data_IF_340538733023
#
_entry.id   IF_340538733023
#
_cell.length_a   1.000
_cell.length_b   1.000
_cell.length_c   1.000
_cell.angle_alpha   90.00
_cell.angle_beta   90.00
_cell.angle_gamma   90.00
#
_symmetry.space_group_name_H-M   'P 1'
#
loop_
_entity.id
_entity.type
_entity.pdbx_description
1 polymer ?
#
# COMPACT_ATOMS: atom_id res chain seq x y z
N UNK A 1 4.32 -47.37 -27.62
CA UNK A 1 4.81 -46.94 -26.28
C UNK A 1 3.75 -45.33 -25.81
N UNK A 2 3.26 -45.00 -26.16
CA UNK A 2 3.08 -43.63 -25.28
C UNK A 2 3.40 -42.86 -24.25
N UNK A 3 4.40 -42.12 -23.93
CA UNK A 3 4.84 -41.47 -23.11
C UNK A 3 3.78 -40.07 -23.09
N UNK A 4 2.82 -40.57 -21.76
CA UNK A 4 2.39 -39.37 -21.55
C UNK A 4 2.50 -38.62 -20.25
N UNK A 5 3.32 -37.64 -20.89
CA UNK A 5 4.21 -36.35 -20.14
C UNK A 5 2.52 -35.75 -19.24
N UNK A 6 2.45 -35.98 -17.91
CA UNK A 6 1.60 -35.24 -17.30
C UNK A 6 2.18 -34.12 -16.80
N UNK A 7 2.10 -32.81 -17.60
CA UNK A 7 2.04 -31.36 -17.23
C UNK A 7 1.42 -30.92 -15.86
N UNK A 8 1.98 -32.00 -14.44
CA UNK A 8 1.29 -31.18 -13.60
C UNK A 8 1.49 -29.53 -13.24
N UNK A 9 -0.17 -29.31 -13.58
CA UNK A 9 -0.45 -27.74 -13.34
C UNK A 9 0.59 -27.75 -11.69
N UNK A 10 1.79 -26.89 -11.58
CA UNK A 10 2.47 -26.19 -10.75
C UNK A 10 1.10 -24.71 -10.04
N UNK A 11 0.29 -25.31 -8.78
CA UNK A 11 -0.07 -23.85 -9.34
C UNK A 11 0.69 -23.21 -8.52
N UNK A 12 0.95 -22.39 -9.07
CA UNK A 12 1.96 -21.23 -8.33
C UNK A 12 1.33 -20.61 -7.24
N UNK A 13 1.65 -20.45 -6.05
CA UNK A 13 1.60 -20.16 -4.70
C UNK A 13 2.53 -19.07 -4.48
N UNK A 14 1.96 -18.25 -3.46
CA UNK A 14 2.45 -17.03 -3.37
C UNK A 14 2.94 -17.20 -1.83
N UNK A 15 4.24 -16.73 -1.26
CA UNK A 15 5.10 -16.11 -0.42
C UNK A 15 5.42 -14.98 0.07
N UNK A 16 6.19 -15.31 1.36
CA UNK A 16 6.87 -13.45 1.24
C UNK A 16 8.32 -13.93 1.55
N UNK A 17 8.91 -13.08 0.89
CA UNK A 17 10.72 -12.96 1.47
C UNK A 17 10.51 -11.99 2.52
N UNK A 18 10.99 -12.27 3.57
CA UNK A 18 10.76 -11.50 4.55
C UNK A 18 12.06 -9.87 4.46
N UNK A 19 13.43 -10.21 4.31
CA UNK A 19 14.13 -9.90 4.25
C UNK A 19 14.52 -8.40 3.40
N UNK A 20 14.03 -8.94 2.24
CA UNK A 20 13.53 -7.73 0.70
C UNK A 20 12.11 -7.04 1.32
N UNK A 21 11.16 -7.85 1.95
CA UNK A 21 10.13 -7.61 2.08
C UNK A 21 10.76 -5.70 3.36
N UNK A 22 11.37 -6.05 4.14
CA UNK A 22 11.84 -5.00 4.97
C UNK A 22 12.72 -4.32 4.41
N UNK A 23 13.64 -4.58 3.89
CA UNK A 23 14.82 -3.74 2.92
C UNK A 23 14.20 -2.94 2.38
N UNK A 24 12.83 -2.64 1.24
CA UNK A 24 12.03 -1.63 0.86
C UNK A 24 11.68 -0.80 1.94
N UNK A 25 10.72 -1.35 2.45
CA UNK A 25 10.24 -0.85 3.58
C UNK A 25 10.94 0.40 4.66
N UNK A 26 12.21 -0.34 4.59
CA UNK A 26 13.26 0.89 5.38
C UNK A 26 13.94 1.57 4.33
N UNK A 27 13.98 1.56 3.18
CA UNK A 27 14.86 2.12 2.23
C UNK A 27 13.62 3.29 1.35
N UNK A 28 12.20 3.24 1.45
CA UNK A 28 11.60 4.46 1.17
C UNK A 28 11.11 5.60 2.10
N UNK A 29 12.06 6.22 3.06
CA UNK A 29 12.34 6.96 3.84
C UNK A 29 10.72 8.34 4.00
N UNK A 30 10.40 8.68 2.27
CA UNK A 30 9.56 9.56 1.70
C UNK A 30 8.83 9.60 1.70
N UNK A 31 8.30 8.02 1.34
CA UNK A 31 7.09 7.30 1.92
C UNK A 31 6.41 7.99 3.49
N UNK A 32 7.03 7.32 4.13
CA UNK A 32 6.76 7.76 5.58
C UNK A 32 6.69 8.93 6.06
N UNK A 33 7.41 9.85 5.91
CA UNK A 33 7.70 11.03 5.61
C UNK A 33 6.17 12.26 5.31
N UNK A 34 5.82 11.70 3.88
CA UNK A 34 5.30 12.40 3.02
C UNK A 34 3.36 11.87 4.29
N UNK A 35 3.40 10.14 4.28
CA UNK A 35 2.55 10.07 5.69
C UNK A 35 2.44 10.88 7.25
N UNK A 36 3.01 11.34 7.55
CA UNK A 36 3.56 12.01 8.86
C UNK A 36 2.95 13.53 8.70
N UNK A 37 3.24 13.75 7.45
CA UNK A 37 3.08 15.13 7.24
C UNK A 37 1.74 15.39 6.15
N UNK A 38 0.92 14.24 6.13
CA UNK A 38 -0.63 13.86 6.04
C UNK A 38 -1.30 14.61 7.63
N UNK A 39 -1.25 13.28 8.40
CA UNK A 39 -1.31 13.49 9.67
C UNK A 39 -1.15 14.57 10.08
N UNK A 40 -0.21 15.99 10.01
CA UNK A 40 0.04 16.79 10.47
C UNK A 40 -1.11 17.90 9.85
N UNK A 41 -1.72 17.49 8.38
CA UNK A 41 -2.94 18.58 8.23
C UNK A 41 -3.90 17.90 8.69
N UNK A 42 -4.22 16.65 9.32
CA UNK A 42 -5.31 16.75 10.28
C UNK A 42 -5.86 17.45 11.36
N UNK A 43 -4.72 17.58 12.09
CA UNK A 43 -4.75 18.35 13.36
C UNK A 43 -4.55 19.92 13.25
N UNK A 44 -4.46 20.52 11.95
CA UNK A 44 -3.23 21.97 11.58
C UNK A 44 -4.59 22.79 11.96
N UNK A 45 -4.33 23.94 12.58
CA UNK A 45 -4.86 25.19 12.94
C UNK A 45 -4.75 26.08 12.19
N UNK A 46 -3.76 26.13 10.84
CA UNK A 46 -3.63 26.97 10.00
C UNK A 46 -4.80 27.29 9.06
N UNK A 47 -4.90 28.41 8.12
CA UNK A 47 -6.00 28.63 7.04
C UNK A 47 -5.98 27.31 6.25
N UNK A 48 -7.61 27.31 6.43
CA UNK A 48 -8.01 25.63 5.48
C UNK A 48 -7.84 26.00 4.05
N UNK A 49 -7.65 26.76 3.66
CA UNK A 49 -7.64 26.69 1.89
C UNK A 49 -5.82 26.97 1.96
N UNK A 50 -4.91 26.70 2.71
CA UNK A 50 -3.45 26.53 2.85
C UNK A 50 -3.42 25.10 3.27
N UNK A 51 -3.86 24.26 3.86
CA UNK A 51 -4.16 22.93 4.67
C UNK A 51 -4.46 21.79 3.86
N UNK A 52 -5.51 22.58 3.30
CA UNK A 52 -6.36 22.08 1.58
C UNK A 52 -5.07 21.84 0.59
N UNK A 53 -4.51 22.90 0.39
CA UNK A 53 -3.64 23.05 -0.90
C UNK A 53 -2.69 22.01 -0.70
N UNK A 54 -1.88 22.05 0.67
CA UNK A 54 -0.70 20.98 0.87
C UNK A 54 -1.19 19.72 1.16
N UNK A 55 -2.88 19.12 1.49
CA UNK A 55 -3.23 17.88 1.50
C UNK A 55 -3.05 17.24 0.24
N UNK A 56 -3.57 18.26 -0.87
CA UNK A 56 -3.48 17.93 -2.27
C UNK A 56 -2.59 17.39 -2.99
N UNK A 57 -1.05 18.25 -2.74
CA UNK A 57 -0.11 18.06 -2.72
C UNK A 57 0.58 16.20 -2.62
N UNK A 58 0.18 16.38 -0.96
CA UNK A 58 0.85 15.54 0.24
C UNK A 58 0.15 13.87 -0.90
N UNK A 59 -1.56 14.07 -1.01
CA UNK A 59 -2.05 12.74 -1.82
C UNK A 59 -1.30 12.54 -2.91
N UNK A 60 -0.68 13.50 -3.67
CA UNK A 60 -0.28 12.99 -4.72
C UNK A 60 1.04 12.27 -4.93
N UNK A 61 1.66 13.00 -3.90
CA UNK A 61 3.09 12.61 -3.51
C UNK A 61 3.35 11.12 -2.82
N UNK A 62 2.09 10.88 -2.17
CA UNK A 62 1.72 9.71 -1.72
C UNK A 62 1.49 8.28 -2.57
N UNK A 63 0.66 8.58 -3.35
CA UNK A 63 0.48 7.66 -4.78
C UNK A 63 1.40 7.37 -5.26
N UNK A 64 2.26 8.27 -5.59
CA UNK A 64 3.45 8.08 -6.54
C UNK A 64 4.43 7.11 -5.53
N UNK A 65 4.85 7.43 -4.17
CA UNK A 65 5.53 6.56 -3.36
C UNK A 65 4.90 5.34 -3.16
N UNK A 66 3.47 5.14 -3.18
CA UNK A 66 3.03 3.92 -2.87
C UNK A 66 2.94 2.85 -4.38
N UNK A 67 3.02 4.03 -5.97
CA UNK A 67 3.09 3.19 -6.50
C UNK A 67 4.47 2.47 -6.91
N UNK A 68 5.39 3.35 -6.48
CA UNK A 68 6.59 2.83 -6.11
C UNK A 68 7.12 1.78 -5.22
N UNK A 69 6.84 1.67 -3.98
CA UNK A 69 6.72 0.43 -2.96
C UNK A 69 5.89 -0.16 -3.47
N UNK A 70 4.50 -0.73 -3.80
CA UNK A 70 3.98 -1.68 -4.24
C UNK A 70 4.65 -2.32 -5.40
N UNK A 71 5.30 -1.80 -6.36
CA UNK A 71 5.89 -2.18 -7.52
C UNK A 71 7.12 -3.18 -7.48
N UNK A 72 8.34 -2.52 -5.97
CA UNK A 72 9.21 -3.45 -5.41
C UNK A 72 8.77 -4.41 -4.77
N UNK A 73 7.76 -3.95 -3.91
CA UNK A 73 7.27 -5.23 -2.97
C UNK A 73 6.87 -6.66 -4.17
N UNK A 74 6.37 -6.06 -5.05
CA UNK A 74 5.58 -7.24 -5.68
C UNK A 74 6.47 -7.93 -6.75
N UNK A 75 7.60 -7.51 -6.86
CA UNK A 75 8.85 -7.68 -7.67
C UNK A 75 10.09 -8.75 -7.06
N UNK A 76 10.23 -8.21 -5.67
CA UNK A 76 10.77 -8.54 -5.13
C UNK A 76 10.33 -9.56 -3.52
N UNK A 77 9.58 -9.09 -3.02
CA UNK A 77 9.10 -9.35 -1.54
C UNK A 77 7.97 -10.29 -1.39
N UNK A 78 7.40 -10.63 -3.09
CA UNK A 78 6.10 -11.74 -2.94
C UNK A 78 7.27 -12.62 -4.05
N UNK A 79 6.84 -13.67 -3.44
CA UNK A 79 8.11 -15.17 -4.29
C UNK A 79 6.67 -16.10 -4.47
N UNK A 80 6.79 -16.73 -5.55
CA UNK A 80 6.65 -18.13 -5.95
C UNK A 80 7.18 -19.24 -5.57
N UNK A 81 6.56 -19.57 -4.44
CA UNK A 81 6.69 -20.72 -3.91
C UNK A 81 5.35 -22.58 -4.06
N UNK A 82 6.23 -23.53 -4.03
CA UNK A 82 5.68 -24.88 -3.99
C UNK A 82 4.31 -24.79 -2.87
N UNK A 83 3.09 -25.47 -3.14
CA UNK A 83 2.26 -25.38 -2.64
C UNK A 83 2.46 -25.76 -0.83
N UNK A 84 3.26 -26.24 -0.16
CA UNK A 84 3.32 -26.51 0.86
C UNK A 84 4.13 -25.38 1.47
N UNK A 85 4.95 -24.71 1.08
CA UNK A 85 5.13 -23.08 1.35
C UNK A 85 4.28 -21.61 1.35
N UNK A 86 3.26 -22.15 0.47
CA UNK A 86 2.47 -21.13 0.45
C UNK A 86 1.92 -20.17 2.00
N UNK A 87 1.46 -18.84 1.58
CA UNK A 87 0.90 -18.57 2.39
C UNK A 87 -0.79 -17.64 1.48
N UNK A 88 -1.58 -18.33 1.97
CA UNK A 88 -2.82 -17.56 1.00
C UNK A 88 -2.99 -15.89 1.29
N UNK A 89 -2.71 -15.61 2.72
CA UNK A 89 -2.41 -14.22 3.00
C UNK A 89 -1.44 -13.25 2.17
N UNK A 90 -0.81 -14.27 1.70
CA UNK A 90 0.18 -13.25 1.07
C UNK A 90 -0.13 -13.18 -0.43
N UNK A 91 -0.99 -13.87 -1.22
CA UNK A 91 -1.63 -13.48 -2.34
C UNK A 91 -2.71 -13.26 -1.84
N UNK A 92 -3.45 -12.86 -0.64
CA UNK A 92 -3.92 -11.48 -0.34
C UNK A 92 -3.50 -10.41 -0.43
N UNK A 93 -2.66 -9.94 0.07
CA UNK A 93 -1.72 -8.71 0.80
C UNK A 93 -1.87 -8.66 -0.65
N UNK A 94 -0.29 -9.21 -1.53
CA UNK A 94 0.07 -8.72 -3.03
C UNK A 94 -1.54 -7.71 -4.06
N UNK A 95 -2.62 -8.51 -3.66
CA UNK A 95 -4.02 -7.87 -4.04
C UNK A 95 -4.39 -6.99 -3.77
N UNK A 96 -4.17 -6.55 -2.69
CA UNK A 96 -4.48 -5.48 -1.46
C UNK A 96 -3.67 -3.98 -2.53
N UNK A 97 -2.82 -4.58 -3.09
CA UNK A 97 -1.75 -3.26 -3.60
C UNK A 97 -2.75 -2.58 -4.95
N UNK A 98 -3.19 -3.74 -5.31
CA UNK A 98 -4.06 -2.92 -6.85
C UNK A 98 -5.38 -1.78 -6.48
N UNK A 99 -6.15 -2.55 -5.23
CA UNK A 99 -7.44 -1.88 -4.31
C UNK A 99 -6.69 -0.68 -3.87
N UNK A 100 -5.67 -0.45 -2.79
CA UNK A 100 -5.54 0.40 -2.20
C UNK A 100 -4.90 1.42 -3.12
N UNK A 101 -3.79 1.22 -4.92
CA UNK A 101 -3.57 2.06 -5.73
C UNK A 101 -5.02 3.02 -6.42
N UNK A 102 -5.75 1.98 -6.45
CA UNK A 102 -6.67 2.51 -6.91
C UNK A 102 -7.53 3.78 -5.99
N UNK A 103 -7.82 3.37 -4.66
CA UNK A 103 -8.32 3.91 -3.70
C UNK A 103 -7.84 5.07 -3.54
N UNK A 104 -6.18 5.43 -3.49
CA UNK A 104 -5.87 6.30 -4.03
C UNK A 104 -5.78 7.38 -4.73
N UNK A 105 -5.95 6.59 -5.63
CA UNK A 105 -6.13 7.46 -7.09
C UNK A 105 -7.18 8.44 -6.66
N UNK A 106 -8.34 8.09 -7.00
CA UNK A 106 -9.83 8.27 -6.73
C UNK A 106 -9.82 9.35 -5.64
N UNK A 107 -8.96 9.68 -4.67
CA UNK A 107 -9.00 9.89 -3.51
C UNK A 107 -8.24 11.43 -3.76
N UNK A 108 -6.75 11.55 -5.12
CA UNK A 108 -5.94 12.47 -5.81
C UNK A 108 -7.22 13.64 -6.49
N UNK A 109 -7.91 12.44 -7.21
CA UNK A 109 -8.17 12.80 -8.32
C UNK A 109 -9.99 13.53 -8.05
N UNK A 110 -10.38 13.58 -6.81
CA UNK A 110 -11.42 14.40 -5.97
C UNK A 110 -10.74 15.50 -5.51
N UNK A 111 -9.70 15.37 -4.72
CA UNK A 111 -8.92 16.46 -3.84
C UNK A 111 -8.48 17.51 -5.11
N UNK A 112 -8.07 17.08 -5.96
CA UNK A 112 -8.04 18.20 -7.19
C UNK A 112 -8.77 18.88 -7.43
N UNK A 113 -10.25 18.18 -7.89
CA UNK A 113 -11.38 18.43 -8.30
C UNK A 113 -12.18 19.85 -7.82
N UNK A 114 -12.26 19.62 -6.27
CA UNK A 114 -12.38 20.47 -5.21
C UNK A 114 -11.36 21.76 -5.13
N UNK A 115 -10.28 21.54 -5.32
CA UNK A 115 -9.30 22.87 -5.51
C UNK A 115 -9.63 23.83 -6.42
N UNK A 116 -9.68 22.94 -7.73
CA UNK A 116 -10.10 23.45 -8.85
C UNK A 116 -11.15 24.59 -8.98
N UNK A 117 -12.34 24.11 -8.03
CA UNK A 117 -13.93 24.55 -7.87
C UNK A 117 -13.78 25.65 -6.87
N UNK A 118 -12.58 25.70 -6.23
CA UNK A 118 -13.14 26.73 -5.32
C UNK A 118 -13.39 25.98 -3.65
N UNK A 119 -12.59 25.72 -2.79
CA UNK A 119 -12.83 24.49 -2.12
C UNK A 119 -13.79 25.06 -0.44
N UNK A 120 -14.79 24.28 -0.63
CA UNK A 120 -15.48 25.06 0.55
C UNK A 120 -15.05 24.38 2.42
N UNK A 121 -15.33 24.57 3.24
CA UNK A 121 -14.99 24.18 4.30
C UNK A 121 -15.83 22.72 4.43
N UNK A 122 -16.79 22.21 3.76
CA UNK A 122 -17.23 21.01 3.84
C UNK A 122 -17.24 19.84 3.45
N UNK A 123 -16.95 20.32 2.07
CA UNK A 123 -16.12 19.59 1.14
C UNK A 123 -14.73 18.99 1.37
N UNK A 124 -13.61 20.05 2.28
CA UNK A 124 -12.83 19.61 2.57
C UNK A 124 -13.15 18.93 4.05
N UNK A 125 -13.44 18.67 5.10
CA UNK A 125 -13.60 18.31 5.92
C UNK A 125 -14.00 16.51 5.31
N UNK A 126 -14.97 16.32 4.29
CA UNK A 126 -15.17 14.97 3.66
C UNK A 126 -14.01 14.59 3.11
N UNK A 127 -12.79 15.57 2.37
CA UNK A 127 -11.70 14.76 2.07
C UNK A 127 -10.70 14.11 2.83
N UNK A 128 -10.62 14.74 3.89
CA UNK A 128 -9.79 14.88 5.23
C UNK A 128 -10.07 13.38 6.22
N UNK A 129 -11.54 13.10 6.01
CA UNK A 129 -12.29 12.24 6.45
C UNK A 129 -11.81 10.91 6.19
N UNK A 130 -11.91 10.79 4.34
CA UNK A 130 -11.45 9.79 3.22
C UNK A 130 -10.24 9.38 3.43
N UNK A 131 -9.31 10.71 3.45
CA UNK A 131 -7.70 9.94 3.68
C UNK A 131 -7.63 9.61 5.18
N UNK A 132 -8.23 9.74 6.08
CA UNK A 132 -7.84 8.94 7.03
C UNK A 132 -8.75 7.23 7.32
N UNK A 133 -10.19 7.43 5.77
CA UNK A 133 -10.15 5.90 6.30
C UNK A 133 -9.42 5.44 5.09
N UNK A 134 -8.79 5.79 4.30
CA UNK A 134 -7.60 5.06 3.29
C UNK A 134 -6.51 4.72 4.35
N UNK A 135 -5.84 5.57 4.84
CA UNK A 135 -4.77 5.74 6.39
C UNK A 135 -4.78 4.39 6.94
N UNK A 136 -6.38 4.24 7.45
CA UNK A 136 -6.48 3.38 8.34
C UNK A 136 -6.67 1.98 7.76
N UNK A 137 -7.06 1.27 6.16
CA UNK A 137 -6.85 0.30 5.32
C UNK A 137 -5.26 0.58 5.19
N UNK A 138 -4.44 1.32 4.65
CA UNK A 138 -3.35 1.34 4.30
C UNK A 138 -2.92 0.21 5.43
N UNK A 139 -2.51 1.07 6.56
CA UNK A 139 -2.28 0.70 8.01
C UNK A 139 -2.61 -1.08 8.09
N UNK A 140 -3.57 -1.07 8.12
CA UNK A 140 -4.19 -2.55 8.36
C UNK A 140 -3.38 -3.95 7.28
N UNK A 141 -3.06 -2.93 6.23
CA UNK A 141 -2.36 -3.51 5.00
C UNK A 141 -0.55 -3.86 5.69
N UNK A 142 -0.43 -2.52 6.04
CA UNK A 142 1.37 -3.03 6.70
C UNK A 142 1.89 -4.02 7.63
N UNK A 143 0.35 -3.94 8.89
CA UNK A 143 0.01 -4.88 9.91
C UNK A 143 0.16 -6.17 9.40
N UNK A 144 -0.48 -6.72 8.55
CA UNK A 144 -0.82 -7.66 7.17
C UNK A 144 0.68 -8.04 7.03
N UNK A 145 1.61 -7.46 6.13
CA UNK A 145 2.75 -7.90 5.96
C UNK A 145 3.95 -8.07 6.61
N UNK A 146 3.89 -7.09 7.93
CA UNK A 146 4.39 -7.37 9.07
C UNK A 146 4.12 -8.91 9.75
N UNK A 147 3.07 -9.02 9.90
CA UNK A 147 2.39 -10.57 10.28
C UNK A 147 3.19 -11.83 9.55
N UNK A 148 3.16 -11.64 8.18
CA UNK A 148 3.67 -12.52 7.25
C UNK A 148 5.24 -12.80 7.23
N UNK A 149 5.76 -11.60 7.24
CA UNK A 149 7.25 -11.48 7.30
C UNK A 149 7.56 -12.39 8.64
N UNK A 150 6.98 -11.96 9.78
CA UNK A 150 7.38 -12.60 11.25
C UNK A 150 7.40 -14.00 11.16
N UNK A 151 6.37 -14.49 10.07
CA UNK A 151 5.83 -16.14 9.84
C UNK A 151 6.72 -16.68 9.37
N UNK A 152 7.09 -15.87 8.59
CA UNK A 152 8.03 -16.19 7.37
C UNK A 152 9.42 -16.74 7.67
N UNK A 153 10.18 -15.88 8.36
CA UNK A 153 11.20 -16.01 9.47
C UNK A 153 11.52 -16.82 10.27
N UNK A 154 10.42 -17.25 11.11
CA UNK A 154 10.22 -17.93 12.38
C UNK A 154 10.80 -19.63 11.60
N UNK A 155 9.56 -19.95 9.90
CA UNK A 155 9.61 -21.12 9.39
C UNK A 155 11.38 -21.35 9.11
N UNK A 156 11.72 -20.61 8.35
CA UNK A 156 13.39 -20.52 7.85
C UNK A 156 14.37 -20.61 9.09
N UNK A 157 13.81 -20.59 10.36
CA UNK A 157 14.78 -21.16 11.84
C UNK A 157 14.18 -22.75 12.09
N UNK A 158 13.76 -23.01 11.28
CA UNK A 158 13.52 -24.55 11.70
C UNK A 158 13.66 -25.24 10.48
#
# INVERSE_FOLDING_TARGET
>A
MSVKTAVGIVNATVTVNPAFLQEIKDSNLDLWRTRDEIHACFESIEPRAKVASQLVRLLDDLRDHLALQFALEEAYGFITVAQELAMPEAANAKRQHCALYLEISELCERAEELQYRGLAAEQFALIVEETRLFDARWDAHERLERRLADRSCSRASL
#
